data_IF_885733261546
#
_entry.id   IF_885733261546
#
_cell.length_a   1.000
_cell.length_b   1.000
_cell.length_c   1.000
_cell.angle_alpha   90.00
_cell.angle_beta   90.00
_cell.angle_gamma   90.00
#
_symmetry.space_group_name_H-M   'P 1'
#
loop_
_entity.id
_entity.type
_entity.pdbx_description
1 polymer ?
#
# COMPACT_ATOMS: atom_id res chain seq x y z
N UNK A 1 -7.43 -8.06 -15.97
CA UNK A 1 -8.19 -7.35 -15.14
C UNK A 1 -7.82 -5.47 -15.72
N UNK A 2 -6.75 -5.14 -16.25
CA UNK A 2 -6.52 -4.27 -16.80
C UNK A 2 -7.87 -3.80 -17.85
N UNK A 3 -7.76 -5.11 -18.93
CA UNK A 3 -8.74 -4.85 -20.03
C UNK A 3 -10.65 -4.45 -19.51
N UNK A 4 -10.86 -5.06 -18.41
CA UNK A 4 -11.76 -5.02 -17.97
C UNK A 4 -11.79 -3.55 -17.58
N UNK A 5 -10.89 -2.71 -16.30
CA UNK A 5 -11.16 -1.88 -16.11
C UNK A 5 -11.08 -0.78 -17.01
N UNK A 6 -10.54 -0.89 -17.83
CA UNK A 6 -10.25 -0.26 -19.13
C UNK A 6 -11.79 0.19 -19.98
N UNK A 7 -12.14 -1.41 -20.12
CA UNK A 7 -14.20 -1.26 -20.48
C UNK A 7 -14.98 -0.35 -19.79
N UNK A 8 -14.43 -0.37 -17.99
CA UNK A 8 -15.04 0.26 -17.32
C UNK A 8 -15.12 2.19 -17.38
N UNK A 9 -13.85 2.55 -17.70
CA UNK A 9 -13.54 3.63 -18.26
C UNK A 9 -13.84 4.17 -18.95
N UNK A 10 -14.40 3.36 -20.01
CA UNK A 10 -14.78 3.98 -21.74
C UNK A 10 -16.03 4.39 -21.25
N UNK A 11 -17.07 3.27 -20.52
CA UNK A 11 -18.25 3.43 -20.47
C UNK A 11 -18.81 4.73 -19.23
N UNK A 12 -17.74 4.87 -18.66
CA UNK A 12 -17.89 6.09 -17.53
C UNK A 12 -17.52 7.79 -18.82
N UNK A 13 -16.92 6.98 -19.54
CA UNK A 13 -16.50 8.81 -20.91
C UNK A 13 -17.85 8.56 -21.82
N UNK A 14 -19.21 7.48 -21.49
CA UNK A 14 -19.88 7.33 -22.90
C UNK A 14 -19.57 6.63 -24.00
N UNK A 15 -18.69 5.84 -23.86
CA UNK A 15 -18.23 5.15 -24.85
C UNK A 15 -17.97 3.66 -24.86
N UNK A 16 -18.08 3.32 -26.36
CA UNK A 16 -18.03 1.78 -26.57
C UNK A 16 -16.82 0.68 -25.94
N UNK A 17 -17.36 -0.45 -25.17
CA UNK A 17 -16.18 -1.25 -25.13
C UNK A 17 -15.46 -1.86 -26.42
N UNK A 18 -14.26 -2.20 -25.77
CA UNK A 18 -13.44 -2.33 -27.02
C UNK A 18 -12.94 -3.82 -26.94
N UNK A 19 -12.75 -4.37 -25.26
CA UNK A 19 -12.49 -5.64 -25.21
C UNK A 19 -13.21 -6.71 -24.88
N UNK A 20 -13.08 -8.08 -25.17
CA UNK A 20 -13.93 -9.27 -24.84
C UNK A 20 -13.96 -9.29 -23.60
N UNK A 21 -13.73 -8.54 -22.17
CA UNK A 21 -13.20 -8.39 -20.71
C UNK A 21 -14.16 -7.95 -20.17
N UNK A 22 -15.37 -8.68 -20.75
CA UNK A 22 -17.28 -8.32 -19.84
C UNK A 22 -16.90 -8.11 -18.45
N UNK A 23 -15.97 -9.26 -17.57
CA UNK A 23 -16.26 -9.63 -15.96
C UNK A 23 -14.76 -9.36 -15.83
N UNK A 24 -14.62 -8.92 -14.32
CA UNK A 24 -13.89 -8.66 -12.87
C UNK A 24 -13.01 -10.31 -13.03
N UNK A 25 -11.67 -10.32 -13.76
CA UNK A 25 -10.73 -11.72 -13.61
C UNK A 25 -10.21 -11.70 -12.31
N UNK A 26 -10.69 -11.09 -11.50
CA UNK A 26 -9.83 -10.97 -10.04
C UNK A 26 -10.68 -10.28 -9.00
N UNK A 27 -11.91 -11.33 -8.91
CA UNK A 27 -12.86 -10.65 -7.64
C UNK A 27 -12.10 -11.12 -6.49
N UNK A 28 -11.20 -11.15 -5.93
CA UNK A 28 -10.87 -10.78 -4.83
C UNK A 28 -9.64 -9.63 -4.71
N UNK A 29 -9.41 -9.17 -5.68
CA UNK A 29 -8.97 -7.17 -5.91
C UNK A 29 -9.70 -6.01 -5.08
N UNK A 30 -11.31 -6.88 -5.55
CA UNK A 30 -12.44 -5.68 -4.78
C UNK A 30 -11.93 -5.91 -3.48
N UNK A 31 -11.72 -7.41 -2.54
CA UNK A 31 -11.67 -7.20 -1.06
C UNK A 31 -10.80 -6.68 -0.34
N UNK A 32 -9.12 -7.07 -1.06
CA UNK A 32 -7.61 -6.23 -0.85
C UNK A 32 -7.74 -4.98 -0.89
N UNK A 33 -8.52 -3.98 -1.84
CA UNK A 33 -8.50 -2.84 -2.41
C UNK A 33 -9.63 -1.83 -0.96
N UNK A 34 -10.75 -3.19 -0.68
CA UNK A 34 -11.58 -2.06 0.14
C UNK A 34 -11.44 -2.73 1.30
N UNK A 35 -10.47 -3.63 1.68
CA UNK A 35 -9.50 -4.28 3.06
C UNK A 35 -9.26 -3.08 4.17
N UNK A 36 -10.00 -3.06 5.56
CA UNK A 36 -9.40 -2.29 6.25
C UNK A 36 -7.72 -2.29 6.74
N UNK A 37 -7.07 -0.93 6.75
CA UNK A 37 -5.60 -1.35 6.67
C UNK A 37 -5.57 -1.70 8.55
N UNK A 38 -6.00 -2.73 8.94
CA UNK A 38 -5.30 -2.95 10.29
C UNK A 38 -3.93 -2.78 10.42
N UNK A 39 -3.73 -1.69 11.04
CA UNK A 39 -2.17 -1.61 11.77
C UNK A 39 -1.87 -3.33 12.03
N UNK A 40 -0.41 -3.34 11.38
CA UNK A 40 0.14 -4.88 11.25
C UNK A 40 1.04 -4.82 12.42
N UNK A 41 1.26 -6.07 13.41
CA UNK A 41 1.29 -6.08 14.80
C UNK A 41 3.10 -5.10 14.96
N UNK A 42 3.89 -5.61 13.80
CA UNK A 42 5.45 -5.12 13.77
C UNK A 42 5.10 -3.72 13.29
N UNK A 43 4.23 -2.78 12.90
CA UNK A 43 4.52 -1.65 12.96
C UNK A 43 4.70 -0.61 14.41
N UNK A 44 3.91 -1.24 15.49
CA UNK A 44 3.92 -0.94 16.94
C UNK A 44 5.54 -1.40 17.17
N UNK A 45 6.38 -2.70 17.31
CA UNK A 45 7.14 -3.20 17.57
C UNK A 45 8.79 -2.11 17.06
N UNK A 46 8.73 -1.78 15.70
CA UNK A 46 9.64 -1.47 15.50
C UNK A 46 9.72 0.08 15.52
N UNK A 47 8.48 1.14 16.09
CA UNK A 47 8.86 2.34 16.47
C UNK A 47 9.45 2.65 17.97
N UNK A 48 9.32 1.32 19.13
CA UNK A 48 9.77 1.58 20.11
C UNK A 48 11.06 0.98 20.11
N UNK A 49 11.73 0.20 19.30
CA UNK A 49 13.28 0.48 18.92
C UNK A 49 13.72 1.26 18.44
N UNK A 50 13.10 2.13 17.77
CA UNK A 50 13.98 2.93 16.86
C UNK A 50 13.57 4.52 18.06
N UNK A 51 13.08 4.51 18.84
CA UNK A 51 12.85 5.53 19.57
C UNK A 51 14.38 5.11 20.86
N UNK A 52 14.05 4.02 21.13
CA UNK A 52 15.42 3.75 22.52
C UNK A 52 16.66 3.83 21.80
N UNK A 53 16.79 4.16 20.37
CA UNK A 53 17.83 3.46 19.58
C UNK A 53 18.86 5.08 19.86
N UNK A 54 17.81 6.43 20.49
CA UNK A 54 18.72 7.86 19.87
C UNK A 54 18.72 8.64 21.44
N UNK A 55 18.97 7.96 22.52
CA UNK A 55 19.51 8.57 23.56
C UNK A 55 21.06 8.49 23.51
N UNK A 56 21.93 9.24 22.91
CA UNK A 56 22.92 9.48 23.09
C UNK A 56 23.65 11.27 22.12
N UNK A 57 24.56 11.79 22.84
CA UNK A 57 24.89 12.73 21.84
C UNK A 57 26.14 12.68 20.75
N UNK A 58 26.21 13.43 19.55
CA UNK A 58 27.21 13.13 19.24
C UNK A 58 28.56 13.41 19.66
N UNK A 59 28.58 14.25 21.08
CA UNK A 59 29.69 14.40 21.54
C UNK A 59 30.67 13.70 22.14
N UNK A 60 29.12 12.59 22.96
CA UNK A 60 29.77 11.42 23.81
C UNK A 60 30.61 10.06 22.90
N UNK A 61 29.94 10.19 21.86
CA UNK A 61 30.82 9.34 20.72
C UNK A 61 32.19 9.39 20.61
N UNK A 62 32.41 10.37 20.38
CA UNK A 62 33.92 11.02 19.65
C UNK A 62 35.19 11.52 21.11
N UNK A 63 34.28 11.24 22.56
CA UNK A 63 35.47 11.84 23.53
C UNK A 63 36.71 10.94 24.11
N UNK A 64 36.69 9.29 23.52
CA UNK A 64 38.13 8.39 23.65
C UNK A 64 38.72 8.75 22.52
N UNK A 65 39.91 9.96 22.10
CA UNK A 65 41.03 10.13 21.99
C UNK A 65 42.05 11.10 22.76
#
# INVERSE_FOLDING_TARGET
YIRYIANRRLIQLNLEPIYSANKNPLLWLDEILNGVEHTNFFENRVTEYTRAATEGTWEEAFEDH
#
